data_IF_073932503142
#
_entry.id   IF_073932503142
#
_cell.length_a   1.000
_cell.length_b   1.000
_cell.length_c   1.000
_cell.angle_alpha   90.00
_cell.angle_beta   90.00
_cell.angle_gamma   90.00
#
_symmetry.space_group_name_H-M   'P 1'
#
loop_
_entity.id
_entity.type
_entity.pdbx_description
1 polymer ?
#
# COMPACT_ATOMS: atom_id res chain seq x y z
N UNK A 1 -61.84 4.84 -39.59
CA UNK A 1 -63.02 5.10 -39.38
C UNK A 1 -63.47 5.54 -38.20
N UNK A 2 -62.66 7.06 -37.45
CA UNK A 2 -63.06 8.36 -37.82
C UNK A 2 -62.22 9.46 -37.73
N UNK A 3 -61.46 9.79 -38.41
CA UNK A 3 -60.89 11.44 -37.95
C UNK A 3 -62.10 12.36 -37.53
N UNK A 4 -61.50 13.68 -37.12
CA UNK A 4 -61.67 15.00 -36.72
C UNK A 4 -60.23 15.71 -35.78
N UNK A 5 -60.12 16.76 -36.51
CA UNK A 5 -59.88 17.69 -37.09
C UNK A 5 -60.40 19.08 -36.12
N UNK A 6 -59.13 20.21 -36.06
CA UNK A 6 -59.31 21.43 -36.02
C UNK A 6 -59.53 21.94 -34.35
N UNK A 7 -58.80 22.83 -33.54
CA UNK A 7 -58.87 24.12 -34.39
C UNK A 7 -57.91 25.00 -33.32
N UNK A 8 -57.50 25.43 -33.89
CA UNK A 8 -56.23 26.92 -33.85
C UNK A 8 -56.87 28.26 -32.89
N UNK A 9 -56.58 28.68 -32.12
CA UNK A 9 -56.85 30.38 -31.73
C UNK A 9 -56.15 31.41 -30.78
N UNK A 10 -55.26 32.01 -31.90
CA UNK A 10 -54.61 33.00 -31.30
C UNK A 10 -55.28 33.95 -30.39
N UNK A 11 -54.77 34.28 -29.55
CA UNK A 11 -54.60 35.70 -29.15
C UNK A 11 -54.11 36.62 -28.14
N UNK A 12 -53.27 37.67 -27.98
CA UNK A 12 -52.69 38.64 -27.26
C UNK A 12 -51.40 38.56 -26.24
N UNK A 13 -50.62 39.64 -27.13
CA UNK A 13 -49.75 40.22 -26.25
C UNK A 13 -50.31 41.11 -25.06
N UNK A 14 -49.12 41.24 -23.89
CA UNK A 14 -49.69 42.38 -23.08
C UNK A 14 -48.16 42.33 -22.43
N UNK A 15 -47.07 43.42 -23.43
CA UNK A 15 -46.26 44.15 -22.88
C UNK A 15 -46.11 44.71 -21.33
N UNK A 16 -45.56 44.08 -20.58
CA UNK A 16 -45.47 44.92 -18.93
C UNK A 16 -43.73 45.04 -18.98
N UNK A 17 -43.35 46.04 -19.18
CA UNK A 17 -41.75 46.77 -18.29
C UNK A 17 -41.69 46.75 -17.08
N UNK A 18 -40.90 45.45 -16.15
CA UNK A 18 -40.75 45.52 -15.06
C UNK A 18 -39.35 45.72 -14.90
N UNK A 19 -38.62 46.40 -14.53
CA UNK A 19 -37.56 47.10 -14.24
C UNK A 19 -36.27 46.26 -13.27
N UNK A 20 -35.20 45.79 -14.57
CA UNK A 20 -33.43 44.97 -14.05
C UNK A 20 -32.80 45.62 -13.02
N UNK A 21 -32.82 45.07 -12.02
CA UNK A 21 -31.75 44.97 -10.96
C UNK A 21 -31.12 43.79 -11.27
N UNK A 22 -29.21 44.79 -11.65
CA UNK A 22 -28.61 43.86 -12.12
C UNK A 22 -27.95 42.89 -11.22
N UNK A 23 -28.28 41.41 -11.13
CA UNK A 23 -27.69 40.39 -10.71
C UNK A 23 -25.65 40.54 -11.05
N UNK A 24 -25.24 40.51 -9.53
CA UNK A 24 -24.09 40.43 -9.66
C UNK A 24 -23.60 39.14 -9.78
N UNK A 25 -23.10 38.71 -10.23
CA UNK A 25 -22.38 37.41 -10.61
C UNK A 25 -21.66 37.44 -10.22
N UNK A 26 -21.72 36.41 -8.69
CA UNK A 26 -20.72 35.88 -8.12
C UNK A 26 -19.62 35.21 -9.20
N UNK A 27 -18.63 35.01 -9.31
CA UNK A 27 -17.76 34.11 -9.76
C UNK A 27 -17.52 32.90 -8.84
N UNK A 28 -18.18 32.17 -8.96
CA UNK A 28 -17.28 31.17 -7.88
C UNK A 28 -15.84 30.79 -8.41
N UNK A 29 -14.74 31.04 -7.58
CA UNK A 29 -13.49 30.77 -7.94
C UNK A 29 -13.76 29.71 -7.91
N UNK A 30 -13.49 28.41 -9.36
CA UNK A 30 -12.75 27.39 -8.87
C UNK A 30 -11.45 27.66 -8.45
N UNK A 31 -11.37 26.79 -7.31
CA UNK A 31 -10.32 26.29 -6.10
C UNK A 31 -9.84 25.17 -7.29
N UNK A 32 -8.53 25.57 -7.40
CA UNK A 32 -7.43 25.46 -8.63
C UNK A 32 -6.95 24.23 -7.48
N UNK A 33 -7.37 22.83 -8.24
CA UNK A 33 -6.57 21.26 -7.71
C UNK A 33 -5.14 21.37 -8.30
N UNK A 34 -4.23 22.10 -6.94
CA UNK A 34 -3.02 22.16 -7.16
C UNK A 34 -2.88 20.82 -7.74
N UNK A 35 -2.47 20.42 -9.18
CA UNK A 35 -1.60 19.32 -9.39
C UNK A 35 -0.46 19.17 -8.47
N UNK A 36 -0.42 18.21 -7.53
CA UNK A 36 0.94 18.35 -6.50
C UNK A 36 1.20 16.74 -7.11
N UNK A 37 2.62 17.18 -7.15
CA UNK A 37 2.87 16.04 -8.41
C UNK A 37 3.59 15.24 -7.55
N UNK A 38 3.52 13.68 -7.75
CA UNK A 38 3.87 12.92 -7.27
C UNK A 38 5.15 12.34 -7.69
N UNK A 39 5.80 12.75 -6.19
CA UNK A 39 7.26 12.49 -6.20
C UNK A 39 7.58 11.64 -5.53
N UNK A 40 7.50 10.09 -6.08
CA UNK A 40 8.18 9.32 -5.25
C UNK A 40 9.54 9.27 -4.72
N UNK A 41 9.94 9.88 -3.50
CA UNK A 41 11.21 9.59 -3.18
C UNK A 41 11.91 8.65 -3.12
N UNK A 42 13.40 8.69 -3.79
CA UNK A 42 14.36 7.83 -3.31
C UNK A 42 15.06 7.95 -2.35
N UNK A 43 14.04 7.48 -1.08
CA UNK A 43 14.40 6.99 0.41
C UNK A 43 15.73 5.73 0.26
N UNK A 44 16.80 6.53 0.47
CA UNK A 44 17.81 5.37 0.76
C UNK A 44 17.53 4.36 1.54
N UNK A 45 17.71 3.26 1.40
CA UNK A 45 17.24 2.38 2.64
C UNK A 45 18.48 2.48 3.87
N UNK A 46 18.03 1.85 5.45
CA UNK A 46 18.60 2.17 6.34
C UNK A 46 19.29 1.18 6.23
N UNK A 47 18.86 -0.21 5.72
CA UNK A 47 19.75 -1.40 6.02
C UNK A 47 19.07 -2.25 4.88
N UNK A 48 19.42 -3.30 4.20
CA UNK A 48 19.10 -4.04 3.26
C UNK A 48 17.99 -5.17 3.59
N UNK A 49 16.73 -5.46 2.92
CA UNK A 49 15.86 -6.38 3.40
C UNK A 49 15.86 -7.65 2.18
N UNK A 50 15.81 -8.59 2.36
CA UNK A 50 15.01 -9.80 0.99
C UNK A 50 14.22 -10.40 1.28
N UNK A 51 12.95 -10.81 0.55
CA UNK A 51 12.08 -12.05 0.58
C UNK A 51 12.87 -13.53 0.39
N UNK A 52 12.10 -14.19 0.92
CA UNK A 52 12.10 -16.02 0.76
C UNK A 52 11.46 -16.04 -1.16
N UNK A 53 12.70 -15.55 -2.24
CA UNK A 53 11.47 -15.52 -3.56
C UNK A 53 13.13 -15.27 -4.73
N UNK A 54 12.37 -15.82 -5.77
CA UNK A 54 13.59 -15.47 -6.59
C UNK A 54 13.92 -14.01 -7.55
N UNK A 55 15.17 -13.81 -7.75
CA UNK A 55 16.08 -12.59 -8.12
C UNK A 55 16.51 -13.22 -9.25
N UNK A 56 16.51 -12.10 -10.13
CA UNK A 56 17.35 -12.01 -11.54
C UNK A 56 18.60 -11.80 -11.46
N UNK A 57 19.76 -12.24 -11.95
CA UNK A 57 20.71 -11.71 -12.30
C UNK A 57 20.69 -10.49 -12.77
N UNK A 58 21.30 -9.58 -12.32
CA UNK A 58 21.71 -8.03 -12.87
C UNK A 58 23.17 -7.92 -12.76
N UNK A 59 23.29 -7.78 -14.35
CA UNK A 59 24.42 -7.72 -14.70
C UNK A 59 26.03 -8.18 -13.96
N UNK A 60 25.40 -9.82 -13.21
CA UNK A 60 26.43 -10.51 -12.67
C UNK A 60 25.96 -10.06 -11.36
N UNK A 61 25.51 -9.86 -10.69
CA UNK A 61 24.93 -9.65 -9.66
C UNK A 61 23.33 -10.09 -9.01
N UNK A 62 23.63 -10.91 -8.22
CA UNK A 62 21.96 -11.34 -7.59
C UNK A 62 22.03 -10.89 -5.99
N UNK A 63 20.52 -10.46 -6.06
CA UNK A 63 20.56 -9.71 -4.53
C UNK A 63 20.55 -10.82 -3.43
N UNK A 64 20.46 -12.30 -3.92
CA UNK A 64 20.58 -13.21 -3.02
C UNK A 64 21.81 -13.62 -2.72
N UNK A 65 22.37 -13.33 -2.92
CA UNK A 65 23.94 -13.47 -3.14
C UNK A 65 24.45 -12.60 -1.11
N UNK A 66 23.83 -11.44 -1.07
CA UNK A 66 24.15 -11.12 -0.07
C UNK A 66 23.82 -11.69 1.46
N UNK A 67 22.26 -12.46 1.42
CA UNK A 67 21.79 -13.33 2.25
C UNK A 67 22.60 -13.81 3.04
N UNK A 68 23.22 -13.89 4.13
CA UNK A 68 24.36 -14.98 4.75
C UNK A 68 23.53 -15.15 6.32
N UNK A 69 24.40 -15.78 6.99
CA UNK A 69 23.85 -16.42 8.67
C UNK A 69 23.91 -15.23 9.47
N UNK A 70 24.18 -14.40 9.03
CA UNK A 70 24.10 -12.94 10.14
C UNK A 70 23.00 -12.09 10.27
N UNK A 71 22.11 -12.24 9.06
CA UNK A 71 20.92 -11.93 9.11
C UNK A 71 19.47 -12.53 9.63
N UNK A 72 18.88 -11.19 9.81
CA UNK A 72 17.53 -11.75 10.96
C UNK A 72 16.79 -11.92 9.92
N UNK A 73 16.06 -13.56 10.20
CA UNK A 73 14.60 -14.00 9.76
C UNK A 73 13.23 -13.53 10.69
N UNK A 74 12.87 -12.97 10.36
CA UNK A 74 11.06 -12.61 10.66
C UNK A 74 10.33 -13.76 10.05
N UNK A 75 9.57 -14.69 10.85
CA UNK A 75 9.10 -16.02 10.22
C UNK A 75 7.63 -16.49 11.34
N UNK A 76 6.83 -16.84 10.40
CA UNK A 76 5.63 -17.12 11.39
C UNK A 76 5.76 -18.78 11.30
N UNK A 77 5.28 -19.21 13.16
CA UNK A 77 5.27 -20.71 13.59
C UNK A 77 4.43 -20.73 14.31
N UNK A 78 2.92 -21.55 13.45
CA UNK A 78 2.18 -21.79 14.66
C UNK A 78 0.94 -20.75 15.28
N UNK A 79 0.85 -19.81 14.19
CA UNK A 79 0.11 -18.32 14.30
C UNK A 79 1.28 -17.12 15.20
N UNK A 80 2.37 -17.50 15.92
CA UNK A 80 3.24 -16.76 16.43
C UNK A 80 4.19 -16.02 15.64
N UNK A 81 4.67 -15.01 15.90
CA UNK A 81 6.06 -14.54 15.11
C UNK A 81 7.41 -14.36 15.92
N UNK A 82 8.36 -14.70 14.97
CA UNK A 82 9.70 -15.05 15.17
C UNK A 82 10.68 -14.29 14.70
N UNK A 83 11.80 -13.55 15.60
CA UNK A 83 12.72 -13.06 15.20
C UNK A 83 13.70 -13.76 15.47
N UNK A 84 14.55 -14.66 13.83
CA UNK A 84 15.37 -16.32 14.48
C UNK A 84 16.57 -15.40 13.53
N UNK A 85 17.54 -16.52 13.78
CA UNK A 85 18.66 -16.80 12.52
C UNK A 85 18.24 -17.32 11.70
N UNK A 86 18.60 -17.18 10.07
CA UNK A 86 18.47 -17.77 8.75
C UNK A 86 18.18 -19.21 8.48
N UNK A 87 17.90 -19.98 8.37
CA UNK A 87 17.49 -21.09 7.33
C UNK A 87 17.13 -21.44 6.29
N UNK A 88 18.01 -21.40 5.27
CA UNK A 88 17.84 -21.01 4.05
C UNK A 88 18.63 -22.06 2.91
N UNK A 89 18.00 -21.73 1.44
CA UNK A 89 18.95 -22.49 0.95
C UNK A 89 18.93 -21.31 -0.15
N UNK A 90 19.78 -21.60 -1.62
CA UNK A 90 19.81 -20.81 -2.58
C UNK A 90 19.64 -21.76 -3.80
N UNK A 91 18.24 -21.71 -4.71
CA UNK A 91 18.20 -22.53 -5.70
C UNK A 91 18.69 -21.85 -6.75
N UNK A 92 19.40 -22.70 -8.17
CA UNK A 92 19.83 -22.08 -9.13
C UNK A 92 18.42 -22.31 -10.09
N UNK A 93 18.05 -21.46 -10.69
CA UNK A 93 17.67 -21.32 -11.72
C UNK A 93 17.60 -20.40 -13.53
N UNK A 94 16.82 -20.57 -14.13
CA UNK A 94 16.69 -19.76 -15.27
C UNK A 94 15.48 -19.47 -15.71
N UNK A 95 15.49 -18.28 -16.08
CA UNK A 95 13.75 -17.23 -16.60
C UNK A 95 13.96 -17.44 -17.90
N UNK A 96 13.69 -18.47 -18.66
CA UNK A 96 13.01 -17.93 -20.18
C UNK A 96 12.53 -16.95 -20.71
N UNK A 97 11.66 -16.36 -19.67
CA UNK A 97 11.06 -14.98 -20.32
C UNK A 97 12.41 -13.89 -20.75
N UNK A 98 13.07 -13.46 -19.98
CA UNK A 98 13.68 -12.67 -19.97
C UNK A 98 15.36 -13.50 -21.03
N UNK A 99 15.88 -14.42 -20.73
CA UNK A 99 16.73 -15.05 -21.17
C UNK A 99 18.23 -15.05 -19.95
N UNK A 100 17.43 -15.24 -18.69
CA UNK A 100 18.63 -14.80 -17.64
C UNK A 100 18.44 -15.94 -16.59
N UNK A 101 19.90 -15.79 -15.75
CA UNK A 101 19.84 -16.73 -14.39
C UNK A 101 19.04 -16.18 -13.44
N UNK A 102 18.49 -16.84 -12.56
CA UNK A 102 17.59 -16.44 -11.61
C UNK A 102 18.82 -17.53 -10.24
N UNK A 103 18.08 -16.57 -8.99
CA UNK A 103 18.41 -17.50 -7.92
C UNK A 103 17.10 -17.02 -6.99
N UNK A 104 16.44 -18.49 -6.38
CA UNK A 104 15.55 -18.44 -5.33
C UNK A 104 16.01 -18.96 -4.00
N UNK A 105 15.43 -17.61 -3.14
CA UNK A 105 15.76 -17.96 -1.27
C UNK A 105 14.94 -18.98 -1.07
N UNK A 106 15.34 -20.47 -0.94
CA UNK A 106 14.23 -21.26 -0.20
C UNK A 106 14.67 -21.27 1.13
N UNK A 107 13.14 -20.49 1.85
CA UNK A 107 13.21 -20.68 3.35
C UNK A 107 12.97 -22.03 3.72
N UNK A 108 13.52 -22.28 4.85
CA UNK A 108 13.06 -23.33 5.97
C UNK A 108 12.07 -23.23 6.88
N UNK A 109 11.66 -21.60 7.08
CA UNK A 109 10.96 -21.40 7.99
C UNK A 109 9.26 -20.70 7.06
N UNK A 110 8.70 -20.52 7.76
CA UNK A 110 7.84 -19.28 6.87
C UNK A 110 8.11 -17.97 7.19
N UNK A 111 9.38 -17.72 6.33
CA UNK A 111 9.82 -16.28 6.83
C UNK A 111 9.07 -15.24 5.95
N UNK A 112 8.76 -14.42 6.70
CA UNK A 112 7.96 -12.99 5.53
C UNK A 112 9.34 -12.14 5.31
N UNK A 113 10.48 -11.89 5.92
CA UNK A 113 11.36 -10.89 5.69
C UNK A 113 12.31 -11.58 6.07
N UNK A 114 13.50 -11.23 5.40
CA UNK A 114 15.04 -11.13 5.78
C UNK A 114 15.56 -9.98 6.04
N UNK A 115 16.25 -9.50 6.88
CA UNK A 115 16.59 -7.77 7.54
C UNK A 115 18.39 -7.96 7.89
N UNK A 116 18.99 -7.51 7.02
CA UNK A 116 20.08 -7.17 6.80
C UNK A 116 20.62 -5.97 8.36
N UNK A 117 20.21 -6.30 9.78
CA UNK A 117 20.14 -5.56 10.89
C UNK A 117 20.22 -6.15 11.96
N UNK A 118 21.56 -6.46 12.37
CA UNK A 118 22.26 -7.35 13.84
C UNK A 118 21.30 -7.13 14.82
N UNK A 119 21.10 -5.71 15.21
CA UNK A 119 20.74 -4.89 16.68
C UNK A 119 19.56 -5.52 17.00
N UNK A 120 18.68 -6.05 16.00
CA UNK A 120 17.31 -6.89 16.65
C UNK A 120 17.70 -7.93 17.57
N UNK A 121 16.83 -8.03 18.18
CA UNK A 121 16.61 -9.02 19.31
C UNK A 121 15.86 -10.41 18.95
N UNK A 122 16.89 -11.45 19.11
CA UNK A 122 16.02 -12.81 18.45
C UNK A 122 14.99 -13.14 19.68
N UNK A 123 13.78 -13.73 19.04
CA UNK A 123 12.51 -14.15 20.12
C UNK A 123 11.34 -14.05 19.12
N UNK A 124 10.64 -14.46 20.71
CA UNK A 124 8.78 -14.15 19.93
C UNK A 124 8.83 -12.55 20.45
N UNK A 125 7.68 -12.37 18.94
CA UNK A 125 7.50 -10.61 18.56
C UNK A 125 6.09 -10.69 19.23
N UNK A 126 5.60 -10.02 19.56
CA UNK A 126 4.62 -9.40 20.12
C UNK A 126 3.85 -8.73 19.02
N UNK A 127 2.34 -9.22 18.41
CA UNK A 127 1.93 -9.01 17.29
C UNK A 127 0.76 -8.95 16.98
N UNK A 128 -0.12 -7.80 16.21
CA UNK A 128 -1.37 -8.19 16.13
C UNK A 128 -2.12 -9.15 14.98
N UNK A 129 -3.20 -9.99 15.46
CA UNK A 129 -3.51 -10.78 14.18
C UNK A 129 -4.46 -9.73 13.47
N UNK A 130 -4.19 -10.00 11.67
CA UNK A 130 -4.78 -8.35 11.07
C UNK A 130 -6.11 -9.54 10.49
N UNK A 131 -7.73 -8.43 10.94
CA UNK A 131 -8.55 -9.30 10.33
C UNK A 131 -9.18 -8.34 8.99
N UNK A 132 -8.27 -7.43 8.44
CA UNK A 132 -8.30 -6.47 7.53
C UNK A 132 -7.04 -5.90 7.34
N UNK A 133 -6.13 -6.34 6.00
CA UNK A 133 -5.47 -6.27 5.31
C UNK A 133 -5.25 -5.08 4.18
N UNK A 134 -5.93 -4.89 3.29
CA UNK A 134 -6.07 -3.66 2.51
C UNK A 134 -7.37 -2.39 3.07
N UNK A 135 -6.80 -1.28 3.06
CA UNK A 135 -7.77 -0.10 3.16
C UNK A 135 -8.03 0.73 2.62
N UNK A 136 -9.31 0.62 2.31
CA UNK A 136 -9.57 1.60 0.32
C UNK A 136 -9.40 2.81 0.42
N UNK A 137 -9.81 3.67 -0.03
CA UNK A 137 -10.11 5.14 -0.72
C UNK A 137 -11.26 5.37 0.46
N UNK A 138 -11.13 6.35 1.65
CA UNK A 138 -12.55 6.54 2.49
C UNK A 138 -12.83 5.93 3.21
N UNK A 139 -11.82 4.89 3.83
CA UNK A 139 -12.13 3.34 5.18
C UNK A 139 -11.06 4.35 6.05
N UNK A 140 -11.07 3.72 7.64
CA UNK A 140 -10.57 4.15 8.68
C UNK A 140 -10.54 2.95 9.46
N UNK A 141 -9.01 2.36 9.41
CA UNK A 141 -8.92 1.02 10.58
C UNK A 141 -8.19 1.37 11.76
N UNK A 142 -8.88 1.09 12.91
CA UNK A 142 -7.98 1.44 14.08
C UNK A 142 -7.50 -0.16 14.50
N UNK A 143 -6.27 -0.22 14.74
CA UNK A 143 -5.32 -0.93 15.55
C UNK A 143 -5.09 -0.66 17.05
N UNK A 144 -5.31 -1.72 17.78
CA UNK A 144 -5.05 -1.31 19.27
C UNK A 144 -3.56 -2.32 19.53
N UNK A 145 -2.66 -1.71 20.25
CA UNK A 145 -1.96 -2.32 20.51
C UNK A 145 -0.90 -1.51 22.24
N UNK A 146 -1.18 -2.50 22.86
CA UNK A 146 -0.29 -2.21 24.43
C UNK A 146 -1.59 -1.10 24.55
N UNK A 147 -1.27 0.10 25.23
CA UNK A 147 -2.06 1.34 25.79
C UNK A 147 -2.03 1.98 24.05
N UNK A 148 -1.95 1.93 23.26
CA UNK A 148 -1.79 2.89 22.12
C UNK A 148 -2.62 2.81 20.77
N UNK A 149 -3.64 4.02 20.08
CA UNK A 149 -4.26 3.28 19.27
C UNK A 149 -3.47 3.84 17.80
N UNK A 150 -3.30 2.98 17.09
CA UNK A 150 -2.75 3.52 15.84
C UNK A 150 -4.25 3.32 14.50
N UNK A 151 -3.99 4.71 14.10
CA UNK A 151 -5.23 4.52 13.05
C UNK A 151 -5.14 4.96 11.83
N UNK A 152 -5.41 3.89 10.74
CA UNK A 152 -5.10 4.18 9.34
C UNK A 152 -6.02 4.90 8.68
N UNK A 153 -6.21 5.86 7.71
CA UNK A 153 -6.79 6.59 6.92
C UNK A 153 -6.49 6.58 5.99
N UNK A 154 -7.01 6.18 4.67
CA UNK A 154 -7.10 6.08 3.13
C UNK A 154 -8.03 7.37 2.11
N UNK A 155 -7.03 8.09 1.77
CA UNK A 155 -7.56 8.48 0.78
C UNK A 155 -7.00 7.78 -0.68
N UNK A 156 -8.12 8.48 -1.80
CA UNK A 156 -7.58 8.26 -3.15
C UNK A 156 -8.91 8.15 -4.28
N UNK A 157 -8.72 8.17 -5.86
CA UNK A 157 -9.65 7.90 -6.55
C UNK A 157 -10.11 6.65 -6.90
N UNK A 158 -11.28 6.23 -6.59
CA UNK A 158 -12.04 4.70 -6.68
C UNK A 158 -12.51 5.24 -8.02
N UNK A 159 -12.51 4.09 -9.11
CA UNK A 159 -12.06 4.39 -10.71
C UNK A 159 -13.58 3.47 -10.81
N UNK A 160 -13.19 1.89 -10.54
CA UNK A 160 -14.58 1.31 -10.50
C UNK A 160 -14.45 0.48 -9.33
N UNK A 161 -15.63 -0.53 -9.16
CA UNK A 161 -15.72 -1.47 -7.99
C UNK A 161 -15.70 -2.54 -8.73
N UNK A 162 -15.50 -3.57 -8.31
CA UNK A 162 -16.26 -5.62 -8.90
C UNK A 162 -15.46 -6.43 -7.65
N UNK A 163 -16.50 -7.60 -7.64
CA UNK A 163 -16.17 -8.92 -7.39
C UNK A 163 -15.23 -9.33 -8.04
N UNK A 164 -14.35 -9.89 -7.40
CA UNK A 164 -13.61 -11.47 -7.56
C UNK A 164 -13.67 -12.10 -7.08
N UNK A 165 -13.76 -13.54 -7.45
CA UNK A 165 -13.72 -14.86 -6.92
C UNK A 165 -12.15 -15.22 -7.23
N UNK A 166 -12.04 -15.30 -5.77
CA UNK A 166 -10.50 -16.00 -5.51
C UNK A 166 -10.35 -17.25 -5.88
N UNK A 167 -9.26 -17.91 -5.79
CA UNK A 167 -8.97 -19.59 -5.80
C UNK A 167 -9.18 -20.58 -5.07
N UNK A 168 -9.75 -19.81 -3.78
CA UNK A 168 -10.28 -20.64 -2.85
C UNK A 168 -12.39 -20.75 -2.91
N UNK A 169 -12.18 -19.61 -3.94
CA UNK A 169 -14.00 -19.80 -3.77
C UNK A 169 -14.40 -18.51 -3.22
N UNK A 170 -14.03 -17.76 -2.63
CA UNK A 170 -13.78 -16.97 -1.38
C UNK A 170 -14.31 -15.71 -2.43
N UNK A 171 -15.21 -14.74 -2.51
CA UNK A 171 -15.49 -13.19 -2.70
C UNK A 171 -15.23 -11.99 -2.38
N UNK A 172 -13.85 -11.47 -3.18
CA UNK A 172 -13.33 -10.10 -2.52
C UNK A 172 -13.82 -8.87 -3.34
N UNK A 173 -14.14 -7.97 -2.84
CA UNK A 173 -14.13 -6.38 -3.20
C UNK A 173 -12.89 -6.28 -3.37
N UNK A 174 -12.82 -5.52 -5.00
CA UNK A 174 -11.41 -4.94 -5.68
C UNK A 174 -11.93 -3.89 -6.21
N UNK A 175 -11.23 -3.20 -5.71
CA UNK A 175 -11.74 -1.55 -6.44
C UNK A 175 -10.24 -1.00 -7.20
N UNK A 176 -10.32 -0.65 -8.24
CA UNK A 176 -9.63 0.23 -8.97
C UNK A 176 -9.14 1.52 -8.59
N UNK A 177 -7.65 1.97 -8.22
CA UNK A 177 -7.51 3.49 -7.42
C UNK A 177 -6.38 3.91 -7.50
N UNK A 178 -6.60 5.30 -8.48
CA UNK A 178 -5.50 6.31 -8.46
C UNK A 178 -5.78 6.98 -7.56
N UNK A 179 -4.50 7.60 -7.55
CA UNK A 179 -3.98 8.86 -6.24
C UNK A 179 -4.00 8.59 -4.82
N UNK A 180 -3.82 7.37 -4.50
CA UNK A 180 -3.48 6.37 -3.17
C UNK A 180 -2.57 7.19 -2.25
N UNK A 181 -3.14 7.69 -1.50
CA UNK A 181 -2.65 8.04 0.11
C UNK A 181 -2.84 7.47 1.49
N UNK A 182 -2.19 6.34 2.12
CA UNK A 182 -2.37 5.82 3.52
C UNK A 182 -1.58 6.90 4.71
N UNK A 183 -2.32 7.32 5.61
CA UNK A 183 -2.10 7.92 6.81
C UNK A 183 -2.02 7.22 7.33
N UNK A 184 -1.19 7.62 8.65
CA UNK A 184 -1.28 7.25 10.24
C UNK A 184 -1.34 7.95 11.39
N UNK A 185 -1.72 7.80 12.16
CA UNK A 185 -2.01 8.34 13.33
C UNK A 185 -1.89 7.90 14.28
N UNK A 186 -1.12 8.18 15.60
CA UNK A 186 -1.14 7.28 16.68
C UNK A 186 -1.68 8.22 18.07
N UNK A 187 -2.76 7.81 18.96
CA UNK A 187 -3.66 7.74 19.86
C UNK A 187 -3.82 9.94 19.38
N UNK A 188 -3.26 11.18 20.27
CA UNK A 188 -3.46 12.57 19.61
C UNK A 188 -2.88 12.92 18.88
N UNK A 189 -1.39 11.95 18.57
CA UNK A 189 -0.37 12.76 17.64
C UNK A 189 -0.67 13.23 16.32
N UNK A 190 -0.32 13.96 15.90
CA UNK A 190 -0.25 14.31 14.35
C UNK A 190 -0.24 13.30 13.38
N UNK A 191 -1.44 13.41 12.81
CA UNK A 191 -1.75 12.54 11.18
C UNK A 191 -0.79 13.03 9.94
N UNK A 192 0.23 11.69 9.75
CA UNK A 192 1.72 11.78 8.98
C UNK A 192 1.18 10.68 7.71
N UNK A 193 1.22 11.69 6.56
CA UNK A 193 1.37 9.89 5.16
C UNK A 193 2.64 9.03 5.10
N UNK A 194 2.05 7.78 5.29
CA UNK A 194 3.02 6.92 5.64
C UNK A 194 3.43 6.16 4.25
N UNK A 195 2.61 6.14 3.12
CA UNK A 195 2.96 6.23 2.04
C UNK A 195 1.95 6.23 0.88
N UNK A 196 2.58 6.34 -0.44
CA UNK A 196 1.48 6.94 -1.31
C UNK A 196 2.02 5.80 -2.79
N UNK A 197 0.61 6.06 -3.47
CA UNK A 197 1.18 5.09 -4.91
C UNK A 197 0.10 6.25 -6.23
N UNK A 198 0.82 6.24 -6.97
CA UNK A 198 -0.02 6.77 -7.85
C UNK A 198 -1.02 6.28 -8.67
N UNK A 199 -0.52 4.89 -9.44
CA UNK A 199 -1.88 4.30 -9.81
C UNK A 199 -1.59 2.55 -9.32
N UNK A 200 -2.86 1.85 -9.66
CA UNK A 200 -2.06 0.33 -9.62
C UNK A 200 -2.59 -0.20 -10.90
N UNK A 201 -1.73 -1.50 -11.38
CA UNK A 201 -2.16 -2.28 -12.27
C UNK A 201 -2.37 -3.77 -12.14
N UNK A 202 -3.49 -4.20 -11.65
CA UNK A 202 -4.11 -5.10 -11.12
C UNK A 202 -3.74 -5.73 -9.57
N UNK A 203 -3.43 -4.80 -8.74
CA UNK A 203 -2.54 -4.98 -7.45
C UNK A 203 -3.50 -3.75 -6.46
N UNK A 204 -2.98 -3.66 -5.12
CA UNK A 204 -3.29 -3.02 -3.62
C UNK A 204 -2.20 -3.53 -2.92
N UNK A 205 -2.17 -2.11 -2.33
CA UNK A 205 -1.47 -2.02 -1.15
C UNK A 205 -2.12 -3.20 0.18
N UNK A 206 -1.74 -3.90 0.50
CA UNK A 206 -1.63 -5.00 1.77
C UNK A 206 -0.73 -4.34 2.80
N UNK A 207 -1.10 -4.63 4.56
CA UNK A 207 -0.92 -4.26 5.40
C UNK A 207 -0.22 -5.97 5.51
N UNK A 208 0.92 -6.35 5.36
CA UNK A 208 0.91 -7.70 5.79
C UNK A 208 1.39 -8.02 7.08
N UNK A 209 2.41 -7.32 7.83
CA UNK A 209 2.49 -7.49 9.17
C UNK A 209 2.32 -5.75 10.38
N UNK A 210 1.78 -6.19 11.70
CA UNK A 210 2.16 -5.05 12.43
C UNK A 210 2.80 -6.02 14.17
N UNK A 211 3.60 -5.38 14.29
CA UNK A 211 3.99 -5.95 15.40
C UNK A 211 4.94 -5.11 15.84
N UNK A 212 6.03 -5.71 16.86
CA UNK A 212 6.90 -4.87 17.69
C UNK A 212 8.17 -5.56 17.13
N UNK A 213 8.58 -5.23 16.21
CA UNK A 213 9.71 -6.28 15.14
C UNK A 213 11.12 -5.43 16.24
N UNK A 214 11.29 -4.50 16.82
CA UNK A 214 12.60 -3.85 16.90
C UNK A 214 12.39 -4.03 18.98
N UNK A 215 11.43 -4.07 19.46
CA UNK A 215 10.65 -4.65 20.94
C UNK A 215 11.46 -2.93 21.21
N UNK A 216 10.91 -2.19 20.96
CA UNK A 216 10.56 -0.91 21.89
C UNK A 216 9.23 -0.98 22.45
N UNK A 217 8.09 -1.49 22.39
CA UNK A 217 7.12 -1.51 22.64
C UNK A 217 5.53 -1.18 22.01
N UNK A 218 6.55 -0.54 21.04
CA UNK A 218 5.37 0.35 19.75
C UNK A 218 5.19 -0.63 18.47
N UNK A 219 4.73 -0.42 17.66
CA UNK A 219 3.80 -1.09 16.27
C UNK A 219 4.83 -0.89 14.95
N UNK A 220 5.57 -1.69 14.70
CA UNK A 220 6.54 -2.32 13.60
C UNK A 220 5.15 -2.43 12.56
N UNK A 221 5.44 -1.85 11.09
CA UNK A 221 4.21 -2.37 10.16
C UNK A 221 5.13 -2.59 8.69
N UNK A 222 5.15 -3.78 8.15
CA UNK A 222 5.46 -4.36 6.86
C UNK A 222 3.99 -4.38 5.90
N UNK A 223 4.06 -3.25 4.84
CA UNK A 223 3.46 -3.55 3.53
C UNK A 223 3.83 -4.08 2.48
N UNK A 224 2.74 -4.84 1.87
CA UNK A 224 3.02 -5.27 0.47
C UNK A 224 2.48 -3.84 -0.26
N UNK A 225 3.24 -3.43 -0.96
CA UNK A 225 3.02 -2.18 -1.93
C UNK A 225 3.04 -2.18 -3.52
N UNK A 226 2.77 -3.39 -4.23
CA UNK A 226 2.80 -3.55 -5.58
C UNK A 226 2.52 -2.50 -6.26
N UNK A 227 2.83 -1.40 -7.24
CA UNK A 227 2.46 -0.75 -8.65
C UNK A 227 1.70 -1.80 -9.37
N UNK A 228 2.35 -2.70 -9.74
CA UNK A 228 1.87 -3.83 -11.09
C UNK A 228 1.98 -5.46 -10.66
N UNK A 229 0.97 -5.71 -11.39
CA UNK A 229 0.94 -7.36 -10.64
C UNK A 229 1.94 -8.35 -11.31
N UNK A 230 3.23 -7.44 -12.10
CA UNK A 230 4.64 -8.38 -11.96
C UNK A 230 5.49 -7.82 -11.43
N UNK A 231 5.28 -7.31 -10.49
CA UNK A 231 5.85 -6.77 -9.07
C UNK A 231 5.62 -7.12 -8.06
N UNK A 232 6.92 -7.51 -6.74
CA UNK A 232 6.80 -7.95 -5.74
C UNK A 232 7.57 -6.62 -4.64
N UNK A 233 6.68 -5.64 -4.32
CA UNK A 233 7.07 -4.82 -3.33
C UNK A 233 6.52 -4.93 -2.32
N UNK A 234 8.10 -4.61 -0.98
CA UNK A 234 7.64 -4.70 0.61
C UNK A 234 8.22 -3.44 0.49
N UNK A 235 7.60 -2.55 1.59
CA UNK A 235 8.00 -1.74 2.46
C UNK A 235 8.12 -2.01 4.30
N UNK A 236 9.12 -1.73 5.10
CA UNK A 236 9.21 -1.82 6.14
C UNK A 236 9.04 -0.47 6.98
N UNK A 237 8.47 -0.43 7.82
CA UNK A 237 8.51 0.52 8.94
C UNK A 237 8.98 0.32 10.21
N UNK A 238 9.86 0.78 10.65
CA UNK A 238 9.80 0.74 12.15
C UNK A 238 9.62 2.39 13.29
N UNK A 239 9.31 1.64 14.45
CA UNK A 239 8.76 2.86 15.09
C UNK A 239 10.06 3.54 16.04
N UNK A 240 11.27 2.48 15.95
CA UNK A 240 12.51 3.45 17.22
C UNK A 240 12.96 4.17 15.94
N UNK A 241 13.09 4.27 15.04
CA UNK A 241 13.79 4.88 14.11
C UNK A 241 12.69 6.31 13.55
N UNK A 242 11.89 6.40 14.21
CA UNK A 242 10.71 7.56 14.16
C UNK A 242 11.77 8.45 14.41
N UNK A 243 11.36 9.75 13.94
CA UNK A 243 11.81 10.90 13.87
C UNK A 243 10.75 12.45 13.82
N UNK A 244 10.87 13.81 14.82
CA UNK A 244 9.51 14.66 14.84
C UNK A 244 8.57 14.48 14.60
N UNK A 245 7.93 13.77 15.56
CA UNK A 245 6.69 12.93 16.44
C UNK A 245 5.93 12.26 15.03
N UNK A 246 7.08 11.57 14.37
CA UNK A 246 6.60 10.52 13.09
C UNK A 246 5.86 9.34 14.11
N UNK A 247 5.03 8.44 13.52
CA UNK A 247 4.91 7.10 14.30
C UNK A 247 5.64 6.00 14.37
N UNK A 248 6.23 5.86 13.26
CA UNK A 248 7.15 5.01 11.92
C UNK A 248 7.94 6.05 11.28
N UNK A 249 9.34 5.19 11.19
CA UNK A 249 10.01 5.95 9.93
C UNK A 249 9.96 4.87 9.01
N UNK A 250 9.75 4.59 7.46
CA UNK A 250 10.21 4.24 6.38
C UNK A 250 11.88 3.37 6.16
N UNK A 251 12.27 1.93 6.69
CA UNK A 251 13.85 2.13 6.93
C UNK A 251 14.17 1.49 5.76
N UNK A 252 13.13 0.56 5.43
CA UNK A 252 13.55 -0.22 3.84
C UNK A 252 12.67 -0.62 2.87
N UNK A 253 13.42 -0.90 1.67
CA UNK A 253 12.23 -1.22 0.77
C UNK A 253 13.26 -1.82 -0.15
N UNK A 254 12.21 -2.84 -0.77
CA UNK A 254 12.95 -3.74 -1.95
C UNK A 254 11.73 -3.89 -2.67
N UNK A 255 11.83 -4.10 -4.16
CA UNK A 255 11.17 -4.16 -5.60
C UNK A 255 11.64 -5.27 -6.00
N UNK A 256 11.28 -6.28 -6.82
CA UNK A 256 11.37 -7.21 -7.67
C UNK A 256 10.73 -7.11 -8.68
N UNK A 257 11.08 -7.46 -9.72
CA UNK A 257 10.49 -7.02 -10.97
C UNK A 257 10.44 -8.53 -11.98
N UNK A 258 9.15 -9.21 -12.36
CA UNK A 258 8.71 -10.48 -12.93
C UNK A 258 8.74 -10.56 -14.45
N UNK A 259 8.31 -8.95 -14.83
CA UNK A 259 8.57 -8.69 -16.45
C UNK A 259 8.44 -9.51 -17.40
N UNK A 260 8.13 -9.99 -18.24
CA UNK A 260 8.45 -10.75 -19.82
C UNK A 260 9.06 -9.52 -20.59
#
# INVERSE_FOLDING_TARGET
MFSILFSCKDDKVIKTQGAQTPVKNQVVKDSAVSDEVFVEEDVKNDFEILLPDGYRDNQGENPANSLNKKWIDLFEQNGTYYLGKTDFTIEKGYDECVGDSTRSIVSKNKSILFMNYPKLKLGKIKSLKLTKNKIWPGEKVTLKFENADYVFRAEGKVLSTEKRILDDNKEEIYKKVENYKLFLKTNNGPEKLLLQVETFNDTFVELLFAGDIDNDGKLDFIFGANRDYEETRVILFLSLKAENEEPVKKVSELAIQFDC
#
